data_IF_410910376073
#
_entry.id   IF_410910376073
#
_cell.length_a   1.000
_cell.length_b   1.000
_cell.length_c   1.000
_cell.angle_alpha   90.00
_cell.angle_beta   90.00
_cell.angle_gamma   90.00
#
_symmetry.space_group_name_H-M   'P 1'
#
loop_
_entity.id
_entity.type
_entity.pdbx_description
1 polymer ?
#
# COMPACT_ATOMS: atom_id res chain seq x y z
N UNK A 1 -12.38 13.74 7.59
CA UNK A 1 -11.84 14.35 6.53
C UNK A 1 -12.40 13.48 5.04
N UNK A 2 -12.19 14.19 3.96
CA UNK A 2 -12.60 13.46 2.65
C UNK A 2 -11.71 12.59 2.13
N UNK A 3 -12.01 11.27 1.33
CA UNK A 3 -10.79 10.18 1.31
C UNK A 3 -10.56 10.63 0.20
N UNK A 4 -10.99 11.98 -0.64
CA UNK A 4 -11.17 12.02 -2.21
C UNK A 4 -9.87 13.51 -2.06
N UNK A 5 -9.77 14.06 -1.28
CA UNK A 5 -8.97 14.70 -0.40
C UNK A 5 -7.73 14.36 -0.48
N UNK A 6 -7.93 13.59 0.12
CA UNK A 6 -6.94 12.83 1.01
C UNK A 6 -5.63 11.95 -0.37
N UNK A 7 -6.34 11.41 -1.24
CA UNK A 7 -5.83 10.58 -2.29
C UNK A 7 -5.02 11.81 -3.26
N UNK A 8 -6.02 12.98 -3.99
CA UNK A 8 -5.22 13.92 -4.35
C UNK A 8 -4.40 14.46 -3.61
N UNK A 9 -4.27 14.78 -2.27
CA UNK A 9 -3.02 15.54 -1.56
C UNK A 9 -1.76 14.46 -1.63
N UNK A 10 -1.86 12.76 -1.59
CA UNK A 10 -0.57 12.31 -1.55
C UNK A 10 -0.49 12.18 -3.55
N UNK A 11 -1.50 12.06 -3.90
CA UNK A 11 -1.22 11.95 -5.03
C UNK A 11 0.15 13.09 -5.77
N UNK A 12 -0.51 14.06 -5.59
CA UNK A 12 0.16 15.56 -5.71
C UNK A 12 1.82 15.37 -5.16
N UNK A 13 1.82 15.10 -4.08
CA UNK A 13 3.05 15.14 -3.23
C UNK A 13 3.75 14.10 -3.78
N UNK A 14 3.39 13.20 -4.00
CA UNK A 14 4.53 12.22 -4.89
C UNK A 14 4.85 12.31 -6.09
N UNK A 15 3.59 12.64 -6.99
CA UNK A 15 4.38 13.30 -8.26
C UNK A 15 5.61 14.28 -8.24
N UNK A 16 5.15 15.67 -7.44
CA UNK A 16 6.25 16.59 -7.07
C UNK A 16 7.35 15.66 -6.34
N UNK A 17 7.37 14.76 -5.78
CA UNK A 17 8.44 14.32 -5.56
C UNK A 17 9.57 13.16 -6.13
N UNK A 18 8.56 13.01 -7.95
CA UNK A 18 9.38 12.11 -8.77
C UNK A 18 10.20 13.34 -9.82
N UNK A 19 9.00 14.57 -9.89
CA UNK A 19 9.69 15.56 -10.45
C UNK A 19 10.94 15.86 -10.05
N UNK A 20 10.81 16.32 -8.29
CA UNK A 20 12.13 16.90 -8.34
C UNK A 20 13.36 16.23 -8.52
N UNK A 21 13.18 14.76 -8.72
CA UNK A 21 14.20 14.11 -8.36
C UNK A 21 14.60 13.67 -10.15
N UNK A 22 14.10 14.50 -11.25
CA UNK A 22 14.35 14.61 -12.83
C UNK A 22 13.75 13.71 -13.40
N UNK A 23 12.89 13.01 -12.97
CA UNK A 23 11.91 11.75 -13.86
C UNK A 23 10.14 12.54 -14.21
N UNK A 24 9.97 12.06 -14.87
CA UNK A 24 8.82 12.33 -15.29
C UNK A 24 7.73 12.42 -14.97
N UNK A 25 6.43 13.54 -14.86
CA UNK A 25 5.13 13.55 -14.32
C UNK A 25 4.06 11.96 -14.65
N UNK A 26 4.64 11.77 -15.89
CA UNK A 26 4.20 10.78 -16.21
C UNK A 26 4.26 9.01 -15.34
N UNK A 27 5.41 9.48 -15.43
CA UNK A 27 5.93 8.38 -14.06
C UNK A 27 5.11 8.21 -12.65
N UNK A 28 5.07 9.59 -12.14
CA UNK A 28 4.28 9.92 -10.82
C UNK A 28 3.18 9.45 -10.82
N UNK A 29 2.30 9.74 -12.04
CA UNK A 29 0.84 8.93 -11.95
C UNK A 29 0.75 7.78 -11.80
N UNK A 30 1.93 6.95 -12.92
CA UNK A 30 1.52 5.21 -12.79
C UNK A 30 2.02 4.81 -11.30
N UNK A 31 3.20 5.60 -10.75
CA UNK A 31 3.10 4.64 -9.39
C UNK A 31 2.25 5.11 -8.63
N UNK A 32 1.47 6.39 -8.72
CA UNK A 32 0.22 6.80 -7.61
C UNK A 32 -0.91 5.84 -7.96
N UNK A 33 -1.24 5.37 -9.42
CA UNK A 33 -2.27 4.51 -9.55
C UNK A 33 -1.58 3.03 -9.15
N UNK A 34 -0.19 2.69 -9.31
CA UNK A 34 -0.05 1.04 -8.82
C UNK A 34 -0.24 0.87 -7.30
N UNK A 35 0.18 2.17 -6.59
CA UNK A 35 0.13 1.96 -5.37
C UNK A 35 -0.91 2.24 -4.41
N UNK A 36 -2.22 2.70 -5.26
CA UNK A 36 -3.67 2.73 -4.74
C UNK A 36 -4.01 2.99 -3.74
N UNK A 37 -3.79 3.52 -2.77
CA UNK A 37 -3.63 4.36 -1.31
C UNK A 37 -2.82 5.59 -0.91
N UNK A 38 -3.35 6.57 -0.21
CA UNK A 38 -2.85 7.70 0.21
C UNK A 38 -1.90 7.32 1.52
N UNK A 39 -2.04 6.12 1.96
CA UNK A 39 -0.84 5.65 3.09
C UNK A 39 0.62 5.04 2.25
N UNK A 40 0.46 4.23 1.13
CA UNK A 40 0.95 3.76 0.17
C UNK A 40 2.14 4.70 -0.56
N UNK A 41 1.22 5.67 -1.22
CA UNK A 41 1.89 6.98 -1.68
C UNK A 41 2.95 8.07 -0.37
N UNK A 42 2.34 8.02 0.40
CA UNK A 42 3.29 8.61 1.81
C UNK A 42 4.30 7.39 1.86
N UNK A 43 4.80 6.07 2.12
CA UNK A 43 5.44 5.37 2.35
C UNK A 43 6.69 5.87 0.74
N UNK A 44 6.23 5.88 -0.25
CA UNK A 44 6.54 5.66 -1.27
C UNK A 44 7.36 7.25 -1.47
N UNK A 45 6.62 8.36 -1.11
CA UNK A 45 7.51 9.75 -1.03
C UNK A 45 8.53 9.67 0.32
N UNK A 46 8.21 9.06 1.32
CA UNK A 46 9.64 8.97 2.06
C UNK A 46 10.35 8.25 1.41
N UNK A 47 10.34 7.31 1.02
CA UNK A 47 11.91 6.29 0.48
C UNK A 47 12.30 7.12 -0.48
N UNK A 48 11.54 8.05 -1.47
CA UNK A 48 12.11 9.09 -2.47
C UNK A 48 13.36 10.14 -1.48
N UNK A 49 12.49 10.62 -0.67
CA UNK A 49 13.02 11.52 0.33
C UNK A 49 14.35 10.81 0.88
N UNK A 50 14.53 10.00 1.28
CA UNK A 50 15.80 9.19 2.05
C UNK A 50 16.90 8.61 0.84
N UNK A 51 16.32 8.41 -0.06
CA UNK A 51 17.05 7.42 -0.81
C UNK A 51 17.51 7.95 -2.33
N UNK A 52 16.72 8.99 -2.57
CA UNK A 52 16.84 9.26 -3.53
C UNK A 52 17.71 9.08 -4.81
N UNK A 53 16.85 7.92 -5.41
CA UNK A 53 16.81 7.23 -6.59
C UNK A 53 17.19 7.67 -7.87
N UNK A 54 18.59 7.17 -8.13
CA UNK A 54 18.94 7.82 -10.09
C UNK A 54 18.08 7.18 -11.05
N UNK A 55 17.62 6.29 -10.68
CA UNK A 55 17.31 5.32 -12.06
C UNK A 55 15.72 5.33 -11.91
N UNK A 56 14.99 4.76 -13.13
CA UNK A 56 13.03 4.41 -13.05
C UNK A 56 12.66 3.14 -12.39
N UNK A 57 13.93 2.30 -12.82
CA UNK A 57 14.15 0.84 -12.19
C UNK A 57 14.00 0.49 -10.90
N UNK A 58 14.68 1.93 -9.62
CA UNK A 58 14.72 1.68 -8.70
C UNK A 58 13.33 2.07 -8.00
N UNK A 59 12.67 3.36 -8.80
CA UNK A 59 11.63 4.04 -8.85
C UNK A 59 10.67 3.02 -8.49
N UNK A 60 10.23 1.87 -9.86
CA UNK A 60 9.62 1.19 -9.52
C UNK A 60 9.48 -0.09 -9.06
N UNK A 61 10.88 -0.90 -8.52
CA UNK A 61 11.38 -1.91 -7.74
C UNK A 61 10.76 -1.52 -6.44
N UNK A 62 10.81 -0.33 -5.94
CA UNK A 62 10.24 -0.16 -4.38
C UNK A 62 8.87 -0.09 -4.21
N UNK A 63 8.43 0.25 -5.93
CA UNK A 63 6.91 0.43 -5.61
C UNK A 63 6.17 -0.58 -5.62
N UNK A 64 6.83 -1.67 -6.33
CA UNK A 64 6.86 -3.18 -6.09
C UNK A 64 6.93 -3.76 -4.77
N UNK A 65 8.00 -3.52 -4.13
CA UNK A 65 7.89 -4.07 -2.97
C UNK A 65 6.78 -3.77 -2.16
N UNK A 66 6.70 -2.13 -1.83
CA UNK A 66 5.44 -1.93 -1.03
C UNK A 66 4.16 -2.36 -1.35
N UNK A 67 3.65 -2.44 -2.74
CA UNK A 67 2.52 -2.95 -3.36
C UNK A 67 2.49 -4.89 -2.48
N UNK A 68 3.68 -5.49 -2.65
CA UNK A 68 3.76 -6.81 -2.23
C UNK A 68 3.84 -7.43 -0.68
N UNK A 69 4.33 -6.12 -0.19
CA UNK A 69 3.83 -6.12 1.85
C UNK A 69 2.65 -5.67 1.94
N UNK A 70 1.70 -5.24 1.18
CA UNK A 70 0.57 -4.23 1.29
C UNK A 70 -0.32 -6.19 0.94
N UNK A 71 0.18 -6.67 0.15
CA UNK A 71 -0.75 -7.94 -0.27
C UNK A 71 -0.38 -8.95 0.50
N UNK A 72 1.16 -9.13 0.99
CA UNK A 72 0.86 -10.12 2.14
C UNK A 72 0.27 -9.42 3.54
N UNK A 73 0.43 -8.73 3.49
CA UNK A 73 -0.56 -7.88 4.96
C UNK A 73 -1.84 -8.42 4.82
N UNK A 74 -2.63 -7.59 3.40
CA UNK A 74 -4.45 -8.39 3.23
C UNK A 74 -3.98 -9.86 3.41
N UNK A 75 -3.28 -10.74 2.84
CA UNK A 75 -3.30 -12.35 3.18
C UNK A 75 -3.67 -12.94 4.46
N UNK A 76 -2.26 -12.23 5.20
CA UNK A 76 -2.32 -12.72 6.68
C UNK A 76 -3.53 -12.01 7.43
N UNK A 77 -4.15 -11.25 7.25
CA UNK A 77 -5.25 -10.57 8.14
C UNK A 77 -6.73 -11.55 7.47
N UNK A 78 -6.43 -11.55 5.86
CA UNK A 78 -7.94 -12.93 5.86
C UNK A 78 -7.27 -14.09 6.33
N UNK A 79 -6.36 -14.82 6.36
CA UNK A 79 -6.01 -15.57 7.52
C UNK A 79 -6.77 -15.62 8.67
N UNK A 80 -5.97 -14.65 9.32
CA UNK A 80 -6.12 -14.90 10.59
C UNK A 80 -7.85 -14.75 10.92
N UNK A 81 -8.82 -13.72 10.05
CA UNK A 81 -9.73 -13.80 10.10
C UNK A 81 -10.69 -14.99 10.03
N UNK A 82 -10.45 -15.70 8.87
CA UNK A 82 -10.65 -17.37 8.88
C UNK A 82 -10.35 -18.27 9.92
N UNK A 83 -9.24 -18.36 10.77
CA UNK A 83 -9.00 -18.78 11.88
C UNK A 83 -9.66 -18.74 13.40
N UNK A 84 -9.55 -17.19 13.16
CA UNK A 84 -10.83 -16.82 14.07
C UNK A 84 -12.22 -16.71 14.35
N UNK A 85 -13.24 -17.22 12.98
CA UNK A 85 -14.29 -17.75 12.77
C UNK A 85 -14.03 -19.35 13.01
N UNK A 86 -13.19 -20.22 12.81
CA UNK A 86 -12.95 -21.56 12.79
C UNK A 86 -12.89 -21.53 14.07
N UNK A 87 -12.17 -20.80 15.16
CA UNK A 87 -11.75 -20.71 16.49
C UNK A 87 -13.19 -20.90 17.09
N UNK A 88 -14.10 -19.82 16.42
CA UNK A 88 -14.98 -19.70 17.29
C UNK A 88 -16.54 -20.70 16.98
N UNK A 89 -16.86 -21.39 16.24
CA UNK A 89 -17.15 -22.53 15.69
C UNK A 89 -16.83 -23.51 16.21
N UNK A 90 -15.45 -24.00 17.00
CA UNK A 90 -14.62 -25.02 17.49
C UNK A 90 -15.11 -24.41 19.09
N UNK A 91 -14.79 -23.55 19.48
CA UNK A 91 -15.21 -23.07 20.98
C UNK A 91 -16.54 -22.94 21.26
N UNK A 92 -17.17 -22.57 20.30
CA UNK A 92 -18.45 -22.12 20.78
C UNK A 92 -19.67 -23.09 20.00
N UNK A 93 -19.57 -24.08 19.09
CA UNK A 93 -20.04 -25.03 17.96
C UNK A 93 -20.33 -26.34 18.47
N UNK A 94 -19.94 -26.97 19.97
CA UNK A 94 -20.33 -28.12 20.01
C UNK A 94 -20.82 -28.19 21.28
N UNK A 95 -21.81 -27.34 21.62
CA UNK A 95 -22.25 -27.71 23.11
C UNK A 95 -24.13 -27.64 22.56
N UNK A 96 -23.98 -28.10 21.77
CA UNK A 96 -25.83 -28.21 21.31
C UNK A 96 -26.27 -29.92 20.62
N UNK A 97 -25.23 -31.03 21.61
CA UNK A 97 -26.45 -31.76 21.71
C UNK A 97 -27.03 -32.37 22.85
N UNK A 98 -28.17 -31.76 22.99
CA UNK A 98 -29.08 -32.37 23.77
C UNK A 98 -30.12 -33.37 23.12
#
# INVERSE_FOLDING_TARGET
MNIQRQWARAHDSLVRAIVNLGFPEELGDQIARGLGSPKAMQRMEAYLYHVQPRSVELVVDEMLAICSEIEAWREKKASEQANARYNEILNYGLDREK
#
